data_IF_363187299277
#
_entry.id   IF_363187299277
#
_cell.length_a   1.000
_cell.length_b   1.000
_cell.length_c   1.000
_cell.angle_alpha   90.00
_cell.angle_beta   90.00
_cell.angle_gamma   90.00
#
_symmetry.space_group_name_H-M   'P 1'
#
loop_
_entity.id
_entity.type
_entity.pdbx_description
1 polymer ?
#
# COMPACT_ATOMS: atom_id res chain seq x y z
N UNK A 1 -6.25 -7.58 -3.50
CA UNK A 1 -5.08 -8.32 -3.88
C UNK A 1 -5.48 -9.47 -3.91
N UNK A 2 -5.60 -10.80 -4.55
CA UNK A 2 -5.20 -11.95 -4.17
C UNK A 2 -4.66 -12.69 -5.14
N UNK A 3 -3.29 -13.13 -5.10
CA UNK A 3 -3.02 -13.97 -5.69
C UNK A 3 -3.38 -15.82 -5.77
N UNK A 4 -3.29 -16.54 -7.05
CA UNK A 4 -3.27 -17.87 -6.94
C UNK A 4 -2.32 -18.24 -7.43
N UNK A 5 -1.16 -19.15 -6.96
CA UNK A 5 0.08 -19.98 -7.50
C UNK A 5 -0.40 -21.22 -7.95
N UNK A 6 -0.66 -22.12 -8.87
CA UNK A 6 -0.91 -22.83 -8.93
C UNK A 6 0.43 -24.16 -9.28
N UNK A 7 0.84 -24.45 -8.06
CA UNK A 7 1.93 -25.54 -8.52
C UNK A 7 1.04 -27.09 -8.70
N UNK A 8 1.59 -27.64 -9.68
CA UNK A 8 0.73 -28.95 -9.78
C UNK A 8 0.01 -29.69 -8.60
N UNK A 9 -1.25 -29.78 -8.58
CA UNK A 9 -2.09 -30.20 -7.54
C UNK A 9 -2.31 -29.32 -5.90
N UNK A 10 -1.29 -28.19 -6.55
CA UNK A 10 -1.85 -27.70 -5.13
C UNK A 10 -2.07 -25.99 -5.58
N UNK A 11 -3.46 -25.52 -4.74
CA UNK A 11 -3.68 -24.03 -5.53
C UNK A 11 -3.41 -23.04 -3.44
N UNK A 12 -2.44 -22.06 -3.26
CA UNK A 12 -2.63 -20.62 -2.83
C UNK A 12 -3.19 -20.08 -2.63
N UNK A 13 -3.90 -19.42 -1.93
CA UNK A 13 -4.85 -18.27 -1.93
C UNK A 13 -3.83 -17.27 -1.10
N UNK A 14 -3.41 -15.72 -1.37
CA UNK A 14 -2.90 -15.07 -0.18
C UNK A 14 -4.31 -13.70 -0.23
N UNK A 15 -4.13 -13.12 1.28
CA UNK A 15 -4.92 -11.99 1.26
C UNK A 15 -4.32 -11.09 2.51
N UNK A 16 -4.05 -9.99 1.86
CA UNK A 16 -3.96 -8.91 3.14
C UNK A 16 -4.83 -8.39 4.19
N UNK A 17 -4.61 -8.46 5.32
CA UNK A 17 -5.59 -8.06 6.48
C UNK A 17 -6.64 -6.82 6.16
N UNK A 18 -5.62 -5.93 5.24
CA UNK A 18 -6.38 -4.90 4.60
C UNK A 18 -6.76 -4.92 3.02
N UNK A 19 -7.27 -5.90 3.25
CA UNK A 19 -7.50 -6.23 1.57
C UNK A 19 -9.29 -5.90 1.70
N UNK A 20 -9.70 -5.67 0.21
CA UNK A 20 -11.26 -5.49 0.15
C UNK A 20 -12.08 -6.76 0.91
N UNK A 21 -13.47 -6.29 1.19
CA UNK A 21 -14.36 -7.30 1.64
C UNK A 21 -13.66 -8.27 2.92
N UNK A 22 -12.92 -7.99 3.51
CA UNK A 22 -11.78 -8.39 4.84
C UNK A 22 -12.84 -7.59 5.78
N UNK A 23 -13.34 -8.89 6.77
CA UNK A 23 -14.04 -8.30 8.32
C UNK A 23 -13.40 -7.92 8.88
N UNK A 24 -12.69 -6.47 9.51
CA UNK A 24 -11.67 -5.81 10.57
C UNK A 24 -12.48 -5.64 11.53
N UNK A 25 -11.81 -6.32 12.73
CA UNK A 25 -12.56 -5.51 13.99
C UNK A 25 -11.46 -5.23 14.74
N UNK A 26 -11.40 -4.24 15.16
CA UNK A 26 -10.31 -3.25 15.61
C UNK A 26 -8.93 -3.50 15.34
N UNK A 27 -8.21 -3.72 13.65
CA UNK A 27 -6.90 -3.94 13.89
C UNK A 27 -6.46 -4.96 14.66
N UNK A 28 -7.32 -5.83 15.68
CA UNK A 28 -6.90 -6.91 16.09
C UNK A 28 -7.48 -8.65 15.90
N UNK A 29 -8.73 -8.38 14.97
CA UNK A 29 -9.27 -9.62 14.48
C UNK A 29 -9.77 -9.79 13.22
N UNK A 30 -9.16 -10.19 12.23
CA UNK A 30 -9.37 -9.89 10.83
C UNK A 30 -9.97 -11.48 10.00
N UNK A 31 -11.31 -11.75 9.79
CA UNK A 31 -12.39 -12.61 8.95
C UNK A 31 -12.23 -12.37 7.55
N UNK A 32 -11.64 -13.41 6.77
CA UNK A 32 -12.10 -13.59 5.36
C UNK A 32 -12.78 -14.66 5.24
N UNK A 33 -13.78 -14.31 3.87
CA UNK A 33 -14.62 -15.07 3.42
C UNK A 33 -14.17 -14.91 2.13
N UNK A 34 -14.49 -16.30 1.47
CA UNK A 34 -14.22 -16.56 0.08
C UNK A 34 -15.50 -17.80 -0.42
N UNK A 35 -15.87 -17.77 -1.74
CA UNK A 35 -16.23 -18.95 -2.34
C UNK A 35 -14.85 -19.53 -3.25
N UNK A 36 -14.65 -20.56 -3.15
CA UNK A 36 -13.87 -21.37 -3.84
C UNK A 36 -14.63 -22.13 -4.99
N UNK A 37 -14.44 -21.72 -6.19
CA UNK A 37 -15.25 -22.35 -7.17
C UNK A 37 -14.43 -23.25 -7.98
N UNK A 38 -14.96 -24.84 -8.15
CA UNK A 38 -13.99 -25.31 -8.48
C UNK A 38 -14.77 -26.39 -9.91
N UNK A 39 -13.98 -26.45 -11.23
CA UNK A 39 -14.51 -26.82 -12.29
C UNK A 39 -14.07 -28.26 -12.39
N UNK A 40 -14.77 -29.81 -12.56
CA UNK A 40 -13.81 -30.95 -12.89
C UNK A 40 -13.83 -31.07 -14.25
N UNK A 41 -13.32 -32.23 -14.61
CA UNK A 41 -12.91 -32.29 -15.94
C UNK A 41 -14.27 -32.65 -16.96
N UNK A 42 -15.10 -32.85 -15.80
CA UNK A 42 -16.49 -33.14 -17.03
C UNK A 42 -17.07 -32.02 -16.47
N UNK A 43 -16.92 -31.09 -16.63
CA UNK A 43 -16.91 -29.20 -16.60
C UNK A 43 -18.40 -29.06 -15.17
N UNK A 44 -18.26 -29.86 -14.36
CA UNK A 44 -18.93 -29.50 -13.07
C UNK A 44 -18.44 -28.69 -12.21
N UNK A 45 -19.34 -27.52 -11.89
CA UNK A 45 -19.18 -26.81 -10.96
C UNK A 45 -19.28 -26.80 -9.20
N UNK A 46 -18.58 -26.83 -8.82
CA UNK A 46 -18.33 -27.10 -6.99
C UNK A 46 -18.11 -25.51 -6.63
N UNK A 47 -18.86 -25.42 -5.53
CA UNK A 47 -18.50 -24.24 -4.51
C UNK A 47 -18.26 -24.57 -3.12
N UNK A 48 -17.37 -24.37 -2.68
CA UNK A 48 -16.76 -24.20 -1.37
C UNK A 48 -16.37 -23.18 -0.72
N UNK A 49 -17.52 -23.01 0.43
CA UNK A 49 -17.42 -21.48 1.47
C UNK A 49 -15.70 -22.12 2.21
N UNK A 50 -15.08 -21.09 2.27
CA UNK A 50 -14.02 -21.03 2.45
C UNK A 50 -13.89 -19.72 3.70
N UNK A 51 -13.96 -20.09 4.97
CA UNK A 51 -13.68 -19.03 6.14
C UNK A 51 -12.40 -19.27 6.60
N UNK A 52 -11.63 -18.02 7.10
CA UNK A 52 -10.38 -17.73 7.67
C UNK A 52 -10.06 -16.46 8.65
N UNK A 53 -10.16 -17.09 10.10
CA UNK A 53 -10.05 -16.03 10.76
C UNK A 53 -8.77 -15.63 11.34
N UNK A 54 -7.93 -14.99 11.60
CA UNK A 54 -6.80 -14.36 11.97
C UNK A 54 -6.45 -13.47 12.99
N UNK A 55 -5.94 -13.45 14.25
CA UNK A 55 -5.78 -12.43 14.62
C UNK A 55 -4.05 -12.71 14.86
N UNK A 56 -3.71 -11.13 15.45
CA UNK A 56 -2.47 -10.52 15.58
C UNK A 56 -2.09 -11.31 17.26
N UNK A 57 -0.62 -12.07 16.68
CA UNK A 57 0.25 -12.32 17.87
C UNK A 57 0.42 -11.25 19.30
N UNK A 58 1.03 -9.68 18.73
CA UNK A 58 1.53 -8.45 18.86
C UNK A 58 0.57 -7.42 18.16
N UNK A 59 0.32 -6.41 19.12
CA UNK A 59 -0.36 -5.43 18.37
C UNK A 59 0.16 -4.97 17.20
N UNK A 60 -0.25 -4.37 15.96
CA UNK A 60 0.54 -3.90 14.87
C UNK A 60 1.44 -2.35 15.55
N UNK A 61 2.78 -1.92 14.65
CA UNK A 61 3.14 -1.41 15.00
C UNK A 61 2.42 -0.02 14.03
N UNK A 62 2.99 1.46 14.98
CA UNK A 62 2.34 2.28 13.92
C UNK A 62 2.39 2.28 12.51
N UNK A 63 3.35 2.09 11.93
CA UNK A 63 3.73 1.99 10.76
C UNK A 63 4.36 0.60 10.40
N UNK A 64 3.10 0.11 9.35
CA UNK A 64 3.83 -1.76 8.83
C UNK A 64 4.36 -1.49 7.43
N UNK A 65 5.19 -2.38 6.77
CA UNK A 65 5.53 -2.76 5.54
C UNK A 65 5.45 -4.12 5.22
N UNK A 66 4.45 -4.42 4.19
CA UNK A 66 4.46 -5.65 3.58
C UNK A 66 5.00 -5.28 2.28
N UNK A 67 6.05 -6.66 1.98
CA UNK A 67 6.61 -6.97 0.40
C UNK A 67 5.76 -8.20 0.40
N UNK A 68 4.84 -7.74 -0.79
CA UNK A 68 4.45 -9.12 -0.82
C UNK A 68 4.97 -9.63 -2.45
N UNK A 69 4.36 -10.10 -3.25
CA UNK A 69 4.87 -10.76 -4.64
C UNK A 69 4.81 -9.96 -5.63
N UNK A 70 3.77 -9.62 -5.66
CA UNK A 70 3.32 -8.49 -6.69
C UNK A 70 2.99 -7.01 -6.41
N UNK A 71 3.18 -6.50 -5.30
CA UNK A 71 2.82 -5.34 -4.45
C UNK A 71 3.68 -5.35 -3.24
N UNK A 72 3.76 -3.40 -2.65
CA UNK A 72 4.60 -3.45 -1.68
C UNK A 72 3.31 -2.40 -1.23
N UNK A 73 3.12 -2.70 -0.04
CA UNK A 73 2.09 -2.24 1.11
C UNK A 73 3.07 -1.87 2.42
N UNK A 74 2.17 -0.67 2.43
CA UNK A 74 2.74 -0.06 4.02
C UNK A 74 1.47 0.70 4.64
N UNK A 75 1.37 0.13 5.80
CA UNK A 75 0.12 0.72 6.73
C UNK A 75 0.42 1.84 7.79
N UNK A 76 -0.46 2.70 7.97
CA UNK A 76 0.02 3.61 9.12
C UNK A 76 -1.29 3.94 10.19
N UNK A 77 -0.57 4.06 11.26
CA UNK A 77 -1.94 4.27 11.82
C UNK A 77 -2.37 5.55 12.02
N UNK A 78 -3.81 6.17 11.67
CA UNK A 78 -4.28 7.04 11.93
C UNK A 78 -4.28 8.51 13.02
N UNK A 79 -4.00 7.80 14.31
CA UNK A 79 -3.98 8.60 15.31
C UNK A 79 -2.51 9.53 15.56
N UNK A 80 -1.56 8.70 14.69
CA UNK A 80 0.07 8.99 15.18
C UNK A 80 0.37 9.96 13.96
N UNK A 81 0.20 10.96 14.79
CA UNK A 81 1.35 12.49 14.21
C UNK A 81 2.97 11.86 13.77
N UNK A 82 3.49 11.32 12.97
CA UNK A 82 4.41 11.53 12.99
C UNK A 82 5.07 12.79 12.86
N UNK A 83 5.76 13.56 14.02
CA UNK A 83 6.90 14.35 14.21
C UNK A 83 8.11 13.82 12.99
N UNK A 84 8.27 14.37 12.01
CA UNK A 84 8.99 14.22 11.04
C UNK A 84 10.43 14.02 11.59
N UNK A 85 11.48 13.17 11.85
CA UNK A 85 12.84 13.20 11.88
C UNK A 85 13.58 14.56 11.02
N UNK A 86 14.35 15.28 11.28
CA UNK A 86 15.07 16.54 10.88
C UNK A 86 15.45 15.81 9.30
N UNK A 87 15.16 15.82 8.26
CA UNK A 87 15.48 15.93 7.16
C UNK A 87 15.32 16.60 6.49
N UNK A 88 16.26 17.45 5.50
CA UNK A 88 16.57 17.71 4.28
C UNK A 88 15.27 18.57 3.07
N UNK A 89 16.06 19.81 2.39
CA UNK A 89 15.82 20.44 1.14
C UNK A 89 14.49 19.81 0.28
N UNK A 90 14.39 18.42 0.29
CA UNK A 90 13.65 17.92 -0.75
C UNK A 90 12.35 17.97 0.16
N UNK A 91 12.23 17.73 1.73
CA UNK A 91 10.65 17.98 2.50
C UNK A 91 10.27 19.15 1.81
N UNK A 92 11.00 20.09 2.38
CA UNK A 92 10.58 21.65 2.38
C UNK A 92 10.48 22.01 0.71
N UNK A 93 10.91 21.52 -0.37
CA UNK A 93 10.37 21.76 -1.63
C UNK A 93 8.69 21.23 -1.72
N UNK A 94 8.93 20.02 -0.98
CA UNK A 94 7.38 19.29 -0.98
C UNK A 94 6.45 19.95 -0.20
N UNK A 95 7.23 20.60 0.58
CA UNK A 95 5.80 21.31 1.53
C UNK A 95 5.78 22.62 0.66
N UNK A 96 6.04 23.58 -0.16
CA UNK A 96 5.97 24.42 -1.02
C UNK A 96 4.98 23.92 -1.98
N UNK A 97 5.38 22.78 -2.57
CA UNK A 97 4.41 22.37 -4.09
C UNK A 97 2.95 21.91 -2.89
N UNK A 98 2.74 21.56 -1.78
CA UNK A 98 1.32 20.98 -1.15
C UNK A 98 0.80 22.57 -1.00
N UNK A 99 1.53 23.88 -0.20
CA UNK A 99 0.96 24.81 0.02
C UNK A 99 0.38 25.69 -1.32
N UNK A 100 1.19 25.55 -2.24
CA UNK A 100 0.57 26.19 -3.40
C UNK A 100 -0.40 25.84 -4.07
N UNK A 101 -0.83 23.78 -4.03
CA UNK A 101 -1.36 23.01 -5.36
C UNK A 101 -2.64 22.58 -4.05
N UNK A 102 -2.59 22.43 -2.80
CA UNK A 102 -3.41 22.43 -1.72
C UNK A 102 -5.15 22.39 -1.95
N UNK A 103 -5.92 21.53 -1.85
CA UNK A 103 -7.30 21.68 -2.08
C UNK A 103 -7.71 21.12 -0.87
N UNK A 104 -8.93 21.42 -0.18
CA UNK A 104 -9.65 20.42 0.55
C UNK A 104 -9.58 19.31 0.03
N UNK A 105 -10.14 18.93 -0.89
CA UNK A 105 -9.72 17.02 -1.44
C UNK A 105 -7.85 16.40 -1.22
N UNK A 106 -7.92 15.57 -0.37
CA UNK A 106 -6.98 14.39 -0.55
C UNK A 106 -6.20 14.26 -2.35
N UNK A 107 -4.68 14.89 -2.16
CA UNK A 107 -4.17 14.74 -3.49
C UNK A 107 -2.68 14.14 -2.74
N UNK A 108 -1.87 13.58 -4.12
CA UNK A 108 -0.72 12.80 -4.05
C UNK A 108 0.38 13.37 -4.69
N UNK A 109 1.50 13.66 -4.34
CA UNK A 109 2.48 13.53 -5.31
C UNK A 109 3.84 12.44 -4.87
N UNK A 110 4.70 12.02 -5.80
CA UNK A 110 5.75 11.25 -5.58
C UNK A 110 6.84 11.67 -6.24
N UNK A 111 7.68 11.30 -5.11
CA UNK A 111 8.97 11.60 -4.61
C UNK A 111 9.86 11.14 -5.66
N UNK A 112 10.89 11.46 -6.64
CA UNK A 112 11.99 10.85 -7.37
C UNK A 112 12.75 11.47 -7.77
N UNK A 113 13.99 11.20 -7.22
CA UNK A 113 15.56 12.13 -7.66
C UNK A 113 15.02 12.17 -9.07
N UNK A 114 15.41 13.60 -9.28
CA UNK A 114 15.41 14.34 -10.52
C UNK A 114 14.23 15.06 -11.57
N UNK A 115 13.47 14.26 -10.95
CA UNK A 115 11.83 15.03 -11.38
C UNK A 115 11.05 15.90 -10.90
N UNK A 116 10.26 16.75 -11.18
CA UNK A 116 9.48 17.77 -10.98
C UNK A 116 8.05 16.99 -10.34
N UNK A 117 8.01 17.51 -8.83
CA UNK A 117 6.52 17.40 -7.92
C UNK A 117 5.53 17.51 -8.25
N UNK A 118 4.98 16.83 -9.06
CA UNK A 118 3.62 16.81 -9.80
C UNK A 118 2.45 16.31 -9.03
N UNK A 119 1.58 17.14 -8.38
CA UNK A 119 0.35 16.70 -7.50
C UNK A 119 -0.87 15.83 -8.55
N UNK A 120 -1.48 14.92 -8.32
CA UNK A 120 -2.27 14.18 -8.99
C UNK A 120 -3.36 13.72 -7.84
N UNK A 121 -4.49 13.53 -8.25
CA UNK A 121 -5.94 13.07 -7.32
C UNK A 121 -5.46 11.50 -7.23
N UNK A 122 -6.16 11.34 -6.37
CA UNK A 122 -6.42 9.90 -6.01
C UNK A 122 -6.86 8.84 -7.46
N UNK A 123 -7.30 9.60 -8.25
CA UNK A 123 -8.33 8.77 -9.07
C UNK A 123 -7.32 8.59 -10.62
N UNK A 124 -6.15 9.62 -10.50
CA UNK A 124 -5.19 9.45 -11.44
C UNK A 124 -4.02 8.46 -11.17
N UNK A 125 -3.76 8.79 -9.73
CA UNK A 125 -2.94 7.79 -9.14
C UNK A 125 -3.45 6.45 -8.93
N UNK A 126 -4.79 5.24 -8.89
CA UNK A 126 -5.03 4.47 -9.17
C UNK A 126 -5.07 3.70 -10.74
N UNK A 127 -5.27 4.69 -11.94
CA UNK A 127 -5.41 4.16 -13.46
C UNK A 127 -3.63 3.73 -13.11
N UNK A 128 -2.73 4.32 -12.60
CA UNK A 128 -1.27 4.26 -12.41
C UNK A 128 -0.92 2.84 -11.69
N UNK A 129 -1.93 2.26 -10.74
CA UNK A 129 -1.71 1.31 -10.01
C UNK A 129 -1.68 1.24 -8.83
N UNK A 130 -1.75 2.81 -8.16
CA UNK A 130 -1.43 3.06 -6.88
C UNK A 130 -2.66 3.14 -6.11
N UNK A 131 -2.85 3.08 -5.29
CA UNK A 131 -4.18 2.62 -4.53
C UNK A 131 -4.13 2.87 -3.08
N UNK A 132 -4.81 3.90 -2.48
CA UNK A 132 -4.87 4.52 -1.04
C UNK A 132 -6.40 4.17 -0.27
N UNK A 133 -5.78 3.48 0.76
CA UNK A 133 -7.82 2.92 1.29
C UNK A 133 -7.40 3.30 2.93
N UNK A 134 -8.56 3.60 3.31
CA UNK A 134 -9.07 4.25 4.94
C UNK A 134 -10.02 3.21 5.30
N UNK A 135 -8.81 2.94 6.96
CA UNK A 135 -10.25 2.11 7.35
C UNK A 135 -10.29 2.62 8.82
N UNK A 136 -11.12 1.95 10.00
CA UNK A 136 -11.16 2.96 10.97
C UNK A 136 -10.29 3.31 11.75
N UNK A 137 -9.00 2.15 11.77
CA UNK A 137 -7.58 2.90 12.41
C UNK A 137 -6.92 2.96 11.78
N UNK A 138 -6.40 2.59 10.57
CA UNK A 138 -5.10 2.98 9.89
C UNK A 138 -5.52 3.44 7.95
N UNK A 139 -4.36 3.88 7.62
CA UNK A 139 -4.24 4.75 6.21
C UNK A 139 -3.42 3.60 5.79
N UNK A 140 -3.80 2.89 4.24
CA UNK A 140 -3.31 1.87 4.07
C UNK A 140 -2.49 2.42 2.10
N UNK A 141 -1.68 2.00 1.66
CA UNK A 141 -1.07 2.33 0.42
C UNK A 141 -0.35 1.64 -0.10
N UNK A 142 -0.61 1.29 -1.24
CA UNK A 142 -0.65 0.12 -2.16
C UNK A 142 0.59 0.47 -3.17
N UNK A 143 1.46 0.00 -4.02
CA UNK A 143 2.23 0.11 -5.19
C UNK A 143 2.39 -0.79 -5.98
N UNK A 144 2.21 -1.59 -6.76
CA UNK A 144 3.24 -2.40 -7.81
C UNK A 144 4.11 -2.25 -7.85
N UNK A 145 5.24 -3.29 -8.10
CA UNK A 145 6.35 -3.28 -8.31
C UNK A 145 7.14 -2.75 -10.14
N UNK A 146 8.05 -2.17 -9.92
CA UNK A 146 9.03 -2.30 -11.33
C UNK A 146 8.18 -3.57 -12.09
N UNK A 147 8.54 -3.42 -13.48
CA UNK A 147 8.69 -1.92 -14.47
C UNK A 147 7.20 -1.57 -14.25
N UNK A 148 6.20 -2.16 -13.37
CA UNK A 148 4.42 -1.35 -13.16
C UNK A 148 4.71 -0.14 -12.43
N UNK A 149 5.13 -0.56 -11.46
CA UNK A 149 5.92 1.19 -10.53
C UNK A 149 6.13 2.29 -11.46
N UNK A 150 5.71 2.48 -12.44
CA UNK A 150 6.11 4.32 -13.01
C UNK A 150 6.75 5.51 -12.43
N UNK A 151 6.55 5.60 -11.09
CA UNK A 151 6.61 6.78 -9.89
C UNK A 151 7.88 5.44 -8.92
N UNK A 152 7.95 4.86 -9.00
CA UNK A 152 8.98 3.69 -8.33
C UNK A 152 10.63 3.95 -9.05
N UNK A 153 11.50 3.79 -7.68
CA UNK A 153 12.87 3.76 -8.41
C UNK A 153 13.70 2.74 -7.67
N UNK A 154 14.59 2.40 -8.05
CA UNK A 154 15.40 0.98 -7.59
C UNK A 154 17.05 1.75 -7.41
N UNK A 155 17.10 1.57 -5.74
CA UNK A 155 18.55 1.97 -5.48
C UNK A 155 18.93 1.02 -4.73
N UNK A 156 20.07 0.76 -4.67
CA UNK A 156 21.43 0.20 -3.66
C UNK A 156 21.29 0.20 -2.42
N UNK A 157 20.96 0.21 -1.35
CA UNK A 157 21.12 0.24 -0.10
C UNK A 157 21.43 -1.50 1.13
N UNK A 158 22.81 -0.80 1.01
CA UNK A 158 23.42 -2.12 2.15
C UNK A 158 23.67 -3.08 1.18
N UNK A 159 24.10 -2.76 0.29
CA UNK A 159 24.57 -3.66 -1.15
C UNK A 159 23.21 -4.92 -1.47
N UNK A 160 22.04 -4.17 -0.86
CA UNK A 160 21.07 -4.94 -1.54
C UNK A 160 20.00 -3.85 -2.49
N UNK A 161 19.43 -4.86 -3.58
CA UNK A 161 18.93 -3.97 -4.57
C UNK A 161 17.31 -3.48 -4.00
N UNK A 162 16.69 -2.48 -3.58
CA UNK A 162 15.76 -2.10 -2.92
C UNK A 162 14.66 -0.91 -3.92
N UNK A 163 13.56 -1.60 -4.21
CA UNK A 163 12.61 -0.61 -4.77
C UNK A 163 12.43 -0.08 -4.04
N UNK A 164 11.89 1.38 -4.42
CA UNK A 164 11.54 2.57 -3.04
C UNK A 164 10.49 2.79 -4.17
N UNK A 165 9.36 3.70 -3.17
CA UNK A 165 8.22 4.31 -3.80
C UNK A 165 8.03 5.45 -2.62
N UNK A 166 8.23 6.62 -2.92
CA UNK A 166 7.82 7.92 -1.68
C UNK A 166 6.52 8.80 -2.09
N UNK A 167 5.53 8.39 -2.13
CA UNK A 167 4.15 9.18 -2.37
C UNK A 167 4.46 9.78 -0.82
N UNK A 168 3.85 11.14 -1.53
CA UNK A 168 3.02 12.39 -0.17
C UNK A 168 1.77 12.47 -0.45
N UNK A 169 1.03 12.30 0.48
CA UNK A 169 -0.34 12.50 0.51
C UNK A 169 -0.77 14.31 0.91
N UNK A 170 -1.22 14.86 0.81
CA UNK A 170 -1.49 16.24 0.98
C UNK A 170 -2.91 16.45 1.09
N UNK A 171 -3.72 17.57 1.60
CA UNK A 171 -4.62 18.21 1.78
C UNK A 171 -4.79 19.14 2.87
N UNK A 172 -5.16 20.52 2.14
CA UNK A 172 -5.69 21.78 3.10
C UNK A 172 -6.84 21.66 3.75
N UNK A 173 -6.08 21.44 5.47
CA UNK A 173 -7.72 21.11 6.37
C UNK A 173 -7.70 22.73 6.89
N UNK A 174 -8.76 23.67 6.49
CA UNK A 174 -8.80 24.81 6.03
C UNK A 174 -7.56 25.66 6.20
N UNK A 175 -6.39 26.39 7.57
CA UNK A 175 -5.53 27.39 7.17
C UNK A 175 -4.49 26.29 7.47
N UNK A 176 -4.45 25.19 7.57
CA UNK A 176 -3.36 24.24 7.32
C UNK A 176 -3.22 22.96 6.83
N UNK A 177 -2.20 22.89 6.32
CA UNK A 177 -1.84 21.86 4.95
C UNK A 177 -1.36 20.92 5.88
N UNK A 178 -2.41 19.68 5.87
CA UNK A 178 -1.69 18.30 6.59
C UNK A 178 -1.16 17.58 5.20
N UNK A 179 0.47 16.70 5.63
CA UNK A 179 0.98 15.92 4.96
C UNK A 179 1.28 14.45 5.32
N UNK A 180 1.30 13.82 4.51
CA UNK A 180 1.83 12.47 5.36
C UNK A 180 2.89 12.01 4.36
N UNK A 181 3.87 11.32 4.69
CA UNK A 181 4.55 10.90 3.98
C UNK A 181 4.43 8.94 3.84
N UNK A 182 4.40 8.67 3.01
CA UNK A 182 4.44 6.91 2.92
C UNK A 182 5.32 6.07 2.61
N UNK A 183 6.66 6.84 2.28
CA UNK A 183 7.62 5.98 1.56
C UNK A 183 7.55 4.70 1.67
N UNK A 184 7.62 3.74 0.80
CA UNK A 184 8.19 2.22 0.89
C UNK A 184 8.85 1.65 0.12
N UNK A 185 9.61 0.61 0.88
CA UNK A 185 11.33 0.25 0.68
C UNK A 185 10.64 -1.46 0.29
N UNK A 186 10.77 -2.19 -0.72
CA UNK A 186 11.40 -3.65 -0.43
C UNK A 186 12.34 -4.21 -1.65
N UNK A 187 12.85 -4.83 -0.73
CA UNK A 187 14.11 -5.42 -1.94
C UNK A 187 13.62 -5.36 -2.83
N UNK A 188 13.76 -6.08 -3.96
CA UNK A 188 14.08 -6.62 -5.63
C UNK A 188 14.69 -7.85 -5.62
N UNK A 189 15.46 -8.30 -4.68
CA UNK A 189 16.05 -9.85 -4.77
C UNK A 189 15.21 -10.64 -4.24
N UNK A 190 14.65 -11.61 -5.23
CA UNK A 190 13.74 -12.40 -5.32
C UNK A 190 13.44 -12.91 -3.98
N UNK A 191 11.97 -12.65 -3.67
CA UNK A 191 11.52 -14.02 -2.85
C UNK A 191 11.37 -15.57 -4.00
N UNK A 192 12.27 -16.35 -2.69
CA UNK A 192 12.93 -17.29 -3.65
C UNK A 192 11.99 -18.52 -2.64
#
# INVERSE_FOLDING_TARGET
MFSILPLPGHAELRASYFSCHTDNQDDEVFTFSFNLITIDANGMETTYHVNATCSLSLPWSPREVSCEENYMEVSMRSDVSCLSGTTTDAWTAALATAHSAATSTWQVMFQQEGQQLTPMSFSEARELGYVFHLTQGRLVFRSPYTPRSVMGSVSMVNGSLVEVVHPILFSRQRWVVMMVDWIVACSTSKFQ
#
